data_IF_494835640308
#
_entry.id   IF_494835640308
#
_cell.length_a   1.000
_cell.length_b   1.000
_cell.length_c   1.000
_cell.angle_alpha   90.00
_cell.angle_beta   90.00
_cell.angle_gamma   90.00
#
_symmetry.space_group_name_H-M   'P 1'
#
loop_
_entity.id
_entity.type
_entity.pdbx_description
1 polymer ?
#
# COMPACT_ATOMS: atom_id res chain seq x y z
N UNK A 1 19.66 -0.76 3.98
CA UNK A 1 18.09 -0.60 3.21
C UNK A 1 16.97 -0.27 4.14
N UNK A 2 16.37 0.64 3.64
CA UNK A 2 15.03 1.24 4.47
C UNK A 2 14.33 0.04 4.34
N UNK A 3 13.75 0.02 5.68
CA UNK A 3 12.21 -0.88 5.89
C UNK A 3 11.00 -0.08 6.39
N UNK A 4 9.96 -0.82 5.59
CA UNK A 4 8.52 -0.03 6.56
C UNK A 4 8.02 -1.29 7.32
N UNK A 5 7.15 -0.53 8.28
CA UNK A 5 6.28 -1.69 8.69
C UNK A 5 4.90 -1.18 8.02
N UNK A 6 4.01 -2.12 7.59
CA UNK A 6 2.98 -1.58 7.09
C UNK A 6 1.63 -2.77 6.61
N UNK A 7 0.68 -2.35 6.63
CA UNK A 7 -0.36 -3.12 6.12
C UNK A 7 -0.21 -3.79 4.69
N UNK A 8 0.37 -4.79 4.41
CA UNK A 8 -0.20 -5.60 2.69
C UNK A 8 -1.21 -5.67 2.67
N UNK A 9 -2.08 -4.81 1.73
CA UNK A 9 -3.30 -5.11 1.38
C UNK A 9 -3.77 -6.88 0.64
N UNK A 10 -2.36 -6.98 -0.29
CA UNK A 10 -2.65 -8.22 -1.17
C UNK A 10 -2.51 -9.46 0.35
N UNK A 11 -1.44 -9.59 1.31
CA UNK A 11 -1.20 -10.36 2.31
C UNK A 11 -2.50 -10.33 3.49
N UNK A 12 -2.68 -9.22 3.22
CA UNK A 12 -4.11 -8.67 4.19
C UNK A 12 -3.49 -8.89 5.63
N UNK A 13 -1.86 -8.52 5.95
CA UNK A 13 -1.44 -8.71 7.08
C UNK A 13 -0.53 -7.24 7.59
N UNK A 14 -0.50 -6.61 8.85
CA UNK A 14 0.76 -6.12 8.72
C UNK A 14 2.44 -7.06 8.60
N UNK A 15 3.55 -6.21 7.90
CA UNK A 15 4.70 -6.90 7.69
C UNK A 15 6.04 -6.29 7.36
N UNK A 16 6.58 -6.35 7.77
CA UNK A 16 8.34 -5.40 7.85
C UNK A 16 8.61 -6.11 6.25
N UNK A 17 8.65 -4.62 5.47
CA UNK A 17 9.11 -4.98 3.87
C UNK A 17 10.30 -3.70 3.57
N UNK A 18 11.00 -4.35 2.71
CA UNK A 18 12.31 -2.93 2.07
C UNK A 18 11.07 -2.26 1.35
N UNK A 19 11.53 -1.07 1.60
CA UNK A 19 11.28 0.14 0.72
C UNK A 19 11.57 0.00 -0.79
N UNK A 20 10.18 0.17 -1.77
CA UNK A 20 10.79 -0.19 -2.86
C UNK A 20 11.60 1.43 -3.61
N UNK A 21 12.51 1.09 -4.37
CA UNK A 21 13.11 1.81 -5.05
C UNK A 21 12.42 3.19 -6.21
N UNK A 22 11.76 2.08 -6.83
CA UNK A 22 11.03 2.91 -7.91
C UNK A 22 9.72 2.51 -7.76
N UNK A 23 8.49 2.82 -8.76
CA UNK A 23 7.20 2.87 -8.31
C UNK A 23 6.74 1.61 -9.30
N UNK A 24 7.57 1.04 -10.43
CA UNK A 24 7.81 0.12 -10.73
C UNK A 24 7.44 -1.45 -9.79
N UNK A 25 8.45 -1.25 -8.67
CA UNK A 25 8.68 -2.13 -7.77
C UNK A 25 7.59 -1.92 -6.65
N UNK A 26 7.11 -1.21 -6.70
CA UNK A 26 5.73 -0.80 -5.62
C UNK A 26 4.20 -1.36 -6.10
N UNK A 27 4.64 -0.64 -7.33
CA UNK A 27 3.18 -1.74 -8.30
C UNK A 27 3.50 -3.00 -8.47
N UNK A 28 4.38 -4.20 -8.18
CA UNK A 28 4.89 -5.57 -8.19
C UNK A 28 4.21 -5.74 -6.70
N UNK A 29 4.51 -5.12 -5.59
CA UNK A 29 4.02 -4.87 -4.27
C UNK A 29 2.82 -5.12 -4.36
N UNK A 30 1.66 -4.48 -4.89
CA UNK A 30 0.55 -4.72 -4.84
C UNK A 30 -0.16 -5.08 -5.98
N UNK A 31 0.42 -6.02 -7.15
CA UNK A 31 -0.13 -6.67 -8.15
C UNK A 31 -0.50 -7.79 -8.11
N UNK A 32 -0.68 -8.66 -6.39
CA UNK A 32 -0.77 -10.05 -6.32
C UNK A 32 -2.48 -10.61 -5.78
N UNK A 33 -3.08 -9.65 -6.22
CA UNK A 33 -4.60 -9.90 -5.58
C UNK A 33 -5.73 -9.56 -6.65
N UNK A 34 -6.93 -10.40 -6.29
CA UNK A 34 -7.99 -9.76 -7.39
C UNK A 34 -8.14 -8.27 -7.81
N UNK A 35 -8.13 -7.80 -6.24
CA UNK A 35 -8.37 -6.23 -6.50
C UNK A 35 -7.10 -5.33 -6.62
N UNK A 36 -6.21 -6.03 -7.18
CA UNK A 36 -5.00 -5.03 -7.27
C UNK A 36 -5.20 -4.35 -8.25
N UNK A 37 -6.10 -3.55 -9.15
CA UNK A 37 -6.47 -2.31 -9.80
C UNK A 37 -6.72 -1.35 -8.86
N UNK A 38 -7.66 -1.21 -7.74
CA UNK A 38 -7.59 -0.50 -6.70
C UNK A 38 -6.85 -0.30 -6.37
N UNK A 39 -6.19 -0.80 -5.89
CA UNK A 39 -5.09 -1.00 -4.57
C UNK A 39 -3.92 0.28 -5.13
N UNK A 40 -3.85 -0.57 -6.94
CA UNK A 40 -2.77 0.33 -7.14
C UNK A 40 -3.09 1.76 -7.69
N UNK A 41 -4.82 1.92 -8.07
CA UNK A 41 -5.31 3.36 -8.32
C UNK A 41 -5.04 4.23 -6.90
N UNK A 42 -5.03 3.61 -5.73
CA UNK A 42 -5.21 4.37 -4.67
C UNK A 42 -4.20 4.75 -4.08
N UNK A 43 -2.77 3.91 -4.49
CA UNK A 43 -1.53 4.31 -3.75
C UNK A 43 -0.99 5.47 -5.34
N UNK A 44 -1.42 5.29 -6.62
CA UNK A 44 -0.62 6.54 -7.59
C UNK A 44 -1.49 7.72 -6.90
N UNK A 45 -2.45 7.74 -6.34
CA UNK A 45 -3.32 8.91 -5.81
C UNK A 45 -2.69 9.58 -4.10
N UNK A 46 -2.03 9.06 -3.51
CA UNK A 46 -0.92 9.65 -2.60
C UNK A 46 0.67 9.80 -3.15
N UNK A 47 0.85 8.91 -4.52
CA UNK A 47 2.53 9.24 -4.56
C UNK A 47 2.21 9.95 -5.58
N UNK A 48 1.21 10.74 -6.02
CA UNK A 48 1.42 12.05 -6.13
C UNK A 48 1.57 13.37 -5.31
N UNK A 49 1.60 13.61 -4.16
CA UNK A 49 2.12 14.40 -3.24
C UNK A 49 2.89 13.76 -2.43
N UNK A 50 3.30 12.56 -2.22
CA UNK A 50 4.11 11.68 -1.36
C UNK A 50 5.31 10.82 -2.02
N UNK A 51 6.35 10.46 -1.09
CA UNK A 51 7.22 9.27 -1.35
C UNK A 51 6.60 8.39 -1.02
N UNK A 52 7.62 7.03 -1.97
CA UNK A 52 6.80 6.19 -2.41
C UNK A 52 6.93 5.10 -0.94
N UNK A 53 7.59 5.15 0.05
CA UNK A 53 6.90 5.06 1.33
C UNK A 53 5.77 5.46 1.98
N UNK A 54 5.81 6.31 2.03
CA UNK A 54 4.39 7.28 2.43
C UNK A 54 3.44 6.60 1.83
N UNK A 55 3.21 6.63 0.37
CA UNK A 55 2.55 6.12 -0.52
C UNK A 55 1.79 4.71 -0.27
N UNK A 56 2.38 3.69 -0.15
CA UNK A 56 2.41 2.97 0.63
C UNK A 56 1.82 2.56 1.83
N UNK A 57 2.18 3.18 2.61
CA UNK A 57 1.57 3.07 4.29
C UNK A 57 0.83 3.63 4.40
N UNK A 58 0.22 4.55 3.94
CA UNK A 58 -1.41 5.37 3.67
C UNK A 58 -2.37 4.28 2.51
N UNK A 59 -1.75 3.64 1.60
CA UNK A 59 -2.68 2.75 0.74
C UNK A 59 -3.15 1.34 1.74
N UNK A 60 -1.67 0.81 2.46
CA UNK A 60 -1.80 -0.10 3.48
C UNK A 60 -2.94 0.01 4.56
N UNK A 61 -3.09 1.31 5.33
CA UNK A 61 -3.95 2.26 6.46
C UNK A 61 -5.20 2.18 5.81
N UNK A 62 -5.67 2.58 4.47
CA UNK A 62 -6.74 2.72 4.00
C UNK A 62 -7.24 1.36 3.74
N UNK A 63 -6.72 0.17 3.40
CA UNK A 63 -7.27 -1.12 2.78
C UNK A 63 -7.30 -1.93 4.15
N UNK A 64 -6.87 -1.60 5.26
CA UNK A 64 -6.95 -2.10 6.60
C UNK A 64 -8.10 -1.97 6.99
N UNK A 65 -8.24 -0.96 6.76
CA UNK A 65 -9.76 0.03 7.63
C UNK A 65 -11.08 -1.13 6.88
N UNK A 66 -11.06 -1.14 5.28
CA UNK A 66 -11.94 -2.07 4.35
C UNK A 66 -11.94 -2.84 4.69
N UNK A 67 -10.85 -3.73 4.77
CA UNK A 67 -10.59 -5.23 5.31
C UNK A 67 -11.38 -5.42 6.64
N UNK A 68 -11.45 -4.56 7.56
CA UNK A 68 -11.72 -5.00 8.69
C UNK A 68 -13.62 -4.20 8.24
N UNK A 69 -13.66 -3.68 7.63
CA UNK A 69 -15.76 -3.25 7.74
C UNK A 69 -15.72 -1.86 8.24
N UNK A 70 -14.32 -1.24 8.10
CA UNK A 70 -14.51 0.12 9.23
C UNK A 70 -14.64 1.40 8.24
N UNK A 71 -15.09 2.47 8.37
CA UNK A 71 -14.90 3.64 7.52
C UNK A 71 -13.63 4.00 7.28
N UNK A 72 -12.85 4.11 6.01
CA UNK A 72 -11.39 4.06 5.63
C UNK A 72 -10.70 5.39 6.60
N UNK A 73 -10.10 5.49 7.09
CA UNK A 73 -8.99 6.78 7.78
C UNK A 73 -8.76 7.88 6.23
N UNK A 74 -9.27 9.13 6.90
CA UNK A 74 -8.86 10.28 5.42
C UNK A 74 -7.59 10.79 5.85
#
# INVERSE_FOLDING_TARGET
>A
METMYWYNPTSRTMEDANVPMNDEQAIDMLSHDEDSDGIIEYYRGWRDRHGIMEALIRTGEHYRDVHAGRAPSL
#
